data_IF_616599719772
#
_entry.id   IF_616599719772
#
_cell.length_a   1.000
_cell.length_b   1.000
_cell.length_c   1.000
_cell.angle_alpha   90.00
_cell.angle_beta   90.00
_cell.angle_gamma   90.00
#
_symmetry.space_group_name_H-M   'P 1'
#
loop_
_entity.id
_entity.type
_entity.pdbx_description
1 polymer ?
#
# COMPACT_ATOMS: atom_id res chain seq x y z
N UNK A 1 -13.25 5.34 15.66
CA UNK A 1 -11.70 5.37 15.12
C UNK A 1 -11.92 6.95 14.91
N UNK A 2 -10.94 7.26 14.68
CA UNK A 2 -10.47 8.59 14.32
C UNK A 2 -10.92 8.23 12.80
N UNK A 3 -10.86 8.98 11.79
CA UNK A 3 -10.69 8.82 10.24
C UNK A 3 -8.92 8.71 9.74
N UNK A 4 -8.47 9.22 10.99
CA UNK A 4 -6.99 10.17 10.53
C UNK A 4 -6.29 8.67 11.18
N UNK A 5 -7.08 7.79 11.84
CA UNK A 5 -6.61 6.23 12.65
C UNK A 5 -6.57 5.16 11.47
N UNK A 6 -7.85 5.00 11.05
CA UNK A 6 -7.97 4.22 10.36
C UNK A 6 -7.23 3.84 8.78
N UNK A 7 -7.14 5.40 8.51
CA UNK A 7 -5.69 5.16 6.84
C UNK A 7 -4.60 5.18 7.49
N UNK A 8 -4.10 5.26 8.21
CA UNK A 8 -2.97 5.44 9.08
C UNK A 8 -2.60 3.99 8.83
N UNK A 9 -3.54 3.28 9.86
CA UNK A 9 -3.03 1.34 10.07
C UNK A 9 -3.17 0.76 8.76
N UNK A 10 -3.77 0.99 7.61
CA UNK A 10 -4.22 0.53 6.56
C UNK A 10 -2.55 0.83 5.63
N UNK A 11 -2.37 2.28 5.42
CA UNK A 11 -0.69 2.66 4.91
C UNK A 11 0.37 1.78 5.74
N UNK A 12 0.19 1.77 7.20
CA UNK A 12 0.71 1.40 7.98
C UNK A 12 1.18 -0.99 7.62
N UNK A 13 0.03 -1.19 7.20
CA UNK A 13 -0.12 -2.51 6.75
C UNK A 13 0.45 -2.96 5.30
N UNK A 14 -0.08 -1.69 4.83
CA UNK A 14 0.79 -2.06 3.16
C UNK A 14 2.20 -1.49 3.41
N UNK A 15 2.52 -0.47 3.85
CA UNK A 15 4.07 -0.23 3.98
C UNK A 15 5.03 -1.51 4.50
N UNK A 16 4.50 -2.28 5.68
CA UNK A 16 4.98 -3.44 6.27
C UNK A 16 4.92 -4.95 5.29
N UNK A 17 3.69 -4.64 4.32
CA UNK A 17 3.77 -5.72 3.45
C UNK A 17 4.68 -5.35 2.35
N UNK A 18 4.84 -4.22 2.04
CA UNK A 18 6.07 -4.10 1.05
C UNK A 18 7.42 -4.17 1.28
N UNK A 19 7.62 -4.06 2.28
CA UNK A 19 8.80 -3.56 2.99
C UNK A 19 9.10 -5.68 3.09
N UNK A 20 8.39 -6.23 3.88
CA UNK A 20 8.41 -7.72 4.05
C UNK A 20 8.45 -8.43 3.03
N UNK A 21 7.58 -8.22 1.82
CA UNK A 21 7.73 -8.61 0.98
C UNK A 21 8.87 -8.38 -0.69
N UNK A 22 9.48 -7.13 -0.09
CA UNK A 22 10.90 -6.90 -1.17
C UNK A 22 11.65 -7.49 0.38
N UNK A 23 11.94 -7.44 1.19
CA UNK A 23 12.98 -8.48 1.39
C UNK A 23 13.09 -9.34 1.44
N UNK A 24 11.77 -9.90 1.51
CA UNK A 24 11.84 -11.29 1.19
C UNK A 24 12.06 -12.09 -0.39
N UNK A 25 11.61 -11.31 -1.24
CA UNK A 25 11.99 -11.12 -2.78
C UNK A 25 13.24 -10.80 -2.51
N UNK A 26 14.09 -10.02 -2.14
CA UNK A 26 15.41 -9.64 -2.48
C UNK A 26 16.46 -11.28 -1.94
N UNK A 27 16.45 -10.90 -0.25
CA UNK A 27 16.87 -12.88 -0.08
C UNK A 27 16.79 -13.51 -1.01
N UNK A 28 15.40 -14.39 -1.23
CA UNK A 28 15.63 -15.42 -1.91
C UNK A 28 16.37 -15.42 -3.70
N UNK A 29 16.39 -14.71 -4.15
CA UNK A 29 16.70 -13.76 -5.60
C UNK A 29 18.38 -14.28 -5.09
N UNK A 30 19.23 -13.33 -4.22
CA UNK A 30 20.47 -13.51 -3.53
C UNK A 30 20.74 -15.23 -3.16
N UNK A 31 19.72 -15.92 -2.40
CA UNK A 31 19.87 -17.34 -2.07
C UNK A 31 20.45 -18.09 -3.23
N UNK A 32 19.01 -18.07 -4.48
CA UNK A 32 19.13 -18.47 -5.54
C UNK A 32 20.23 -18.12 -6.37
N UNK A 33 20.49 -17.44 -6.65
CA UNK A 33 21.84 -16.73 -7.70
C UNK A 33 23.39 -17.52 -6.72
N UNK A 34 23.22 -17.23 -5.57
CA UNK A 34 24.69 -17.65 -4.86
C UNK A 34 24.17 -20.05 -4.75
N UNK A 35 23.53 -20.25 -4.98
CA UNK A 35 23.33 -21.90 -4.79
C UNK A 35 23.30 -21.95 -6.16
N UNK A 36 23.04 -21.31 -7.56
CA UNK A 36 22.86 -21.46 -8.56
C UNK A 36 24.70 -21.74 -9.33
N UNK A 37 25.34 -20.76 -8.85
CA UNK A 37 26.54 -20.32 -8.95
C UNK A 37 27.24 -21.65 -8.61
N UNK A 38 27.04 -21.87 -7.00
CA UNK A 38 27.79 -23.39 -6.27
C UNK A 38 27.61 -24.68 -7.38
N UNK A 39 26.39 -24.69 -7.70
CA UNK A 39 26.07 -25.58 -8.89
C UNK A 39 26.37 -25.79 -10.04
N UNK A 40 27.22 -24.64 -10.54
CA UNK A 40 27.33 -24.88 -12.04
C UNK A 40 28.73 -24.68 -11.58
N UNK A 41 29.52 -24.29 -10.56
CA UNK A 41 31.32 -24.71 -10.39
C UNK A 41 31.60 -26.34 -9.97
N UNK A 42 30.88 -26.73 -9.01
CA UNK A 42 30.90 -28.20 -8.75
C UNK A 42 30.49 -29.43 -9.87
N UNK A 43 29.59 -29.03 -10.91
CA UNK A 43 29.38 -29.08 -11.88
C UNK A 43 30.48 -29.39 -13.00
N UNK A 44 30.95 -28.26 -12.98
CA UNK A 44 31.97 -28.31 -14.13
C UNK A 44 33.12 -28.46 -13.65
N UNK A 45 33.59 -28.07 -12.18
CA UNK A 45 34.81 -29.44 -11.46
C UNK A 45 34.24 -30.87 -11.95
N UNK A 46 33.60 -31.12 -11.38
CA UNK A 46 33.35 -32.97 -11.42
C UNK A 46 33.49 -33.81 -12.81
N UNK A 47 32.49 -33.03 -13.51
CA UNK A 47 32.84 -33.51 -15.42
C UNK A 47 34.53 -33.31 -15.66
N UNK A 48 34.74 -32.35 -15.42
CA UNK A 48 36.19 -31.83 -15.85
C UNK A 48 37.24 -32.98 -15.19
N UNK A 49 37.42 -33.45 -13.73
CA UNK A 49 37.91 -34.55 -13.40
C UNK A 49 37.72 -35.48 -13.40
N UNK A 50 36.59 -35.55 -13.96
CA UNK A 50 35.78 -37.34 -14.41
C UNK A 50 36.73 -37.32 -15.99
N UNK A 51 36.10 -36.40 -16.54
CA UNK A 51 36.88 -36.74 -18.08
C UNK A 51 37.95 -36.86 -18.48
N UNK A 52 39.00 -35.85 -17.35
CA UNK A 52 40.42 -35.81 -17.42
C UNK A 52 41.08 -37.46 -16.96
N UNK A 53 40.31 -38.06 -16.00
CA UNK A 53 40.58 -39.62 -14.75
C UNK A 53 40.29 -39.91 -16.45
N UNK A 54 39.18 -40.66 -17.01
CA UNK A 54 39.15 -41.24 -18.28
C UNK A 54 40.02 -41.21 -19.17
N UNK A 55 40.03 -39.91 -19.81
CA UNK A 55 41.13 -39.96 -20.96
C UNK A 55 42.55 -40.39 -20.56
N UNK A 56 43.20 -40.26 -19.25
CA UNK A 56 43.79 -40.46 -18.74
C UNK A 56 44.02 -42.61 -18.99
N UNK A 57 43.24 -42.77 -18.13
CA UNK A 57 42.99 -44.22 -18.63
C UNK A 57 42.74 -45.18 -20.18
N UNK A 58 42.29 -43.86 -20.80
CA UNK A 58 42.18 -44.52 -21.81
C UNK A 58 43.73 -44.38 -22.94
N UNK A 59 44.82 -43.11 -22.67
CA UNK A 59 45.77 -43.44 -23.06
C UNK A 59 46.62 -44.36 -22.72
N UNK A 60 46.41 -45.16 -21.47
CA UNK A 60 46.79 -46.27 -20.92
C UNK A 60 46.22 -47.79 -21.40
N UNK A 61 45.40 -47.40 -22.24
CA UNK A 61 44.74 -48.52 -22.83
C UNK A 61 45.40 -48.49 -24.57
N UNK A 62 45.50 -47.83 -24.80
CA UNK A 62 45.92 -47.73 -26.57
C UNK A 62 47.27 -48.19 -27.06
N UNK A 63 48.26 -48.36 -25.96
CA UNK A 63 49.77 -48.74 -25.74
C UNK A 63 50.11 -49.76 -25.29
N UNK A 64 50.05 -50.99 -25.75
CA UNK A 64 50.52 -52.09 -24.87
C UNK A 64 51.67 -52.35 -24.26
N UNK A 65 52.88 -51.81 -25.19
CA UNK A 65 53.67 -51.29 -24.84
C UNK A 65 54.17 -50.37 -23.50
N UNK A 66 53.29 -49.33 -23.15
CA UNK A 66 53.56 -48.41 -22.58
C UNK A 66 52.49 -48.44 -21.69
N UNK A 67 51.96 -49.55 -20.17
CA UNK A 67 50.46 -49.78 -19.77
C UNK A 67 50.35 -48.63 -18.83
N UNK A 68 51.40 -47.42 -18.53
CA UNK A 68 51.67 -46.73 -17.30
C UNK A 68 51.35 -45.43 -17.42
N UNK A 69 51.42 -45.00 -19.36
CA UNK A 69 51.72 -43.61 -19.53
C UNK A 69 50.59 -42.67 -19.00
N UNK A 70 49.27 -43.27 -18.93
CA UNK A 70 48.48 -42.10 -18.25
C UNK A 70 48.54 -41.98 -16.73
N UNK A 71 49.10 -42.82 -16.25
CA UNK A 71 49.04 -43.01 -14.54
C UNK A 71 49.15 -41.50 -14.11
N UNK A 72 50.12 -41.12 -14.44
CA UNK A 72 50.56 -39.97 -13.46
C UNK A 72 49.57 -38.78 -13.38
N UNK A 73 48.52 -39.01 -15.15
CA UNK A 73 48.05 -37.80 -15.23
C UNK A 73 46.78 -38.01 -14.17
N UNK A 74 46.10 -39.40 -14.68
CA UNK A 74 45.32 -39.96 -13.45
C UNK A 74 45.47 -39.87 -12.42
N UNK A 75 46.61 -40.29 -11.37
CA UNK A 75 46.87 -40.07 -9.98
C UNK A 75 46.81 -38.37 -9.75
N UNK A 76 47.36 -37.52 -10.93
CA UNK A 76 47.29 -36.16 -10.02
C UNK A 76 45.69 -35.56 -10.03
N UNK A 77 44.55 -35.62 -11.01
CA UNK A 77 43.34 -35.59 -10.88
C UNK A 77 43.16 -36.74 -9.78
N UNK A 78 43.01 -37.88 -9.35
CA UNK A 78 42.23 -37.90 -8.34
C UNK A 78 42.86 -37.45 -6.85
N UNK A 79 44.03 -37.12 -6.84
CA UNK A 79 44.27 -35.98 -5.61
C UNK A 79 44.02 -34.81 -5.86
N UNK A 80 43.65 -34.23 -6.78
CA UNK A 80 42.40 -32.99 -6.70
C UNK A 80 41.38 -33.70 -6.33
N UNK A 81 40.40 -34.65 -6.71
CA UNK A 81 39.14 -34.90 -6.42
C UNK A 81 39.74 -35.34 -4.60
N UNK A 82 40.79 -35.87 -4.34
CA UNK A 82 40.98 -36.52 -2.76
C UNK A 82 40.82 -35.16 -1.68
N UNK A 83 41.38 -34.10 -2.11
CA UNK A 83 41.19 -32.62 -1.64
C UNK A 83 39.97 -31.73 -2.05
N UNK A 84 39.15 -32.47 -2.72
CA UNK A 84 37.66 -31.89 -2.59
C UNK A 84 36.44 -33.01 -2.59
N UNK A 85 36.45 -33.42 -1.69
CA UNK A 85 35.68 -34.48 -1.14
C UNK A 85 34.68 -33.86 -0.44
N UNK A 86 33.43 -33.73 -1.34
CA UNK A 86 31.99 -32.43 -0.90
C UNK A 86 30.70 -33.41 -0.97
N UNK A 87 30.50 -34.62 -1.31
CA UNK A 87 29.44 -35.58 -1.57
C UNK A 87 29.58 -36.53 -0.55
N UNK A 88 28.15 -36.99 -0.02
CA UNK A 88 28.05 -38.31 1.09
C UNK A 88 28.94 -39.45 -0.14
N UNK A 89 29.44 -40.28 0.41
CA UNK A 89 29.74 -41.56 -0.09
C UNK A 89 31.02 -41.30 -1.36
N UNK A 90 31.32 -40.30 -1.15
CA UNK A 90 32.77 -39.85 -2.23
C UNK A 90 34.33 -40.54 -1.82
N UNK A 91 34.74 -39.85 -0.31
CA UNK A 91 35.24 -40.67 0.29
C UNK A 91 35.87 -42.20 -0.21
N UNK A 92 34.60 -43.11 0.06
CA UNK A 92 34.92 -44.58 0.35
C UNK A 92 35.59 -44.74 -1.46
N UNK A 93 34.86 -44.31 -2.70
CA UNK A 93 35.15 -43.87 -3.80
C UNK A 93 37.03 -44.17 -4.59
N UNK A 94 36.93 -42.68 -3.54
CA UNK A 94 37.86 -41.88 -3.95
C UNK A 94 39.16 -43.02 -3.36
N UNK A 95 39.16 -43.64 -2.24
CA UNK A 95 39.78 -44.79 -1.59
C UNK A 95 40.05 -45.66 -2.06
N UNK A 96 38.87 -46.31 -2.88
CA UNK A 96 38.77 -47.17 -3.40
C UNK A 96 39.51 -47.44 -4.60
N UNK A 97 39.88 -45.92 -5.44
CA UNK A 97 40.44 -46.07 -6.62
C UNK A 97 41.83 -45.86 -6.31
N UNK A 98 41.76 -44.92 -5.77
CA UNK A 98 43.87 -45.43 -5.35
C UNK A 98 44.13 -46.46 -4.78
N UNK A 99 43.94 -47.54 -3.95
CA UNK A 99 43.62 -48.74 -3.98
C UNK A 99 43.85 -49.39 -5.42
N UNK A 100 43.05 -49.17 -6.04
CA UNK A 100 43.27 -49.88 -7.37
C UNK A 100 43.87 -49.55 -8.42
N UNK A 101 44.18 -48.35 -8.39
CA UNK A 101 45.33 -47.46 -9.08
C UNK A 101 46.73 -47.86 -8.74
N UNK A 102 47.14 -48.53 -7.19
CA UNK A 102 48.21 -49.06 -6.41
C UNK A 102 48.35 -50.28 -7.18
N UNK A 103 47.03 -51.21 -7.11
CA UNK A 103 47.20 -52.44 -7.45
C UNK A 103 47.53 -52.68 -8.89
N UNK A 104 47.27 -51.84 -9.94
CA UNK A 104 47.38 -51.56 -11.17
C UNK A 104 48.90 -51.05 -11.60
N UNK A 105 49.06 -50.54 -10.87
CA UNK A 105 50.96 -50.44 -10.84
C UNK A 105 51.43 -51.62 -10.78
N UNK A 106 51.56 -52.08 -9.90
CA UNK A 106 52.01 -53.42 -9.37
C UNK A 106 51.32 -54.41 -10.50
N UNK A 107 50.89 -54.88 -11.13
CA UNK A 107 50.32 -55.88 -12.02
C UNK A 107 48.95 -55.07 -12.91
N UNK A 108 49.72 -54.87 -14.25
CA UNK A 108 48.86 -54.33 -15.12
C UNK A 108 48.07 -55.27 -15.95
N UNK A 109 46.75 -55.58 -16.02
CA UNK A 109 46.06 -55.80 -16.79
C UNK A 109 44.77 -55.28 -17.12
N UNK A 110 44.18 -55.69 -18.49
CA UNK A 110 42.95 -55.09 -18.87
C UNK A 110 41.76 -55.34 -18.05
N UNK A 111 41.40 -56.58 -16.94
CA UNK A 111 40.44 -56.19 -16.16
C UNK A 111 40.72 -54.96 -14.73
N UNK A 112 41.83 -54.89 -14.58
CA UNK A 112 42.37 -53.95 -13.33
C UNK A 112 41.98 -52.05 -13.65
N UNK A 113 42.30 -52.08 -15.38
CA UNK A 113 41.81 -51.16 -15.98
C UNK A 113 40.66 -50.70 -16.42
N UNK A 114 39.97 -51.72 -16.43
CA UNK A 114 38.88 -52.01 -16.27
C UNK A 114 37.77 -51.68 -15.32
N UNK A 115 38.08 -52.13 -14.28
CA UNK A 115 38.17 -51.65 -12.32
C UNK A 115 38.19 -50.29 -12.25
N UNK A 116 39.04 -49.70 -12.96
CA UNK A 116 39.22 -48.48 -12.78
C UNK A 116 38.37 -47.24 -13.46
N UNK A 117 38.56 -47.81 -14.83
CA UNK A 117 37.29 -47.08 -15.86
C UNK A 117 35.61 -47.51 -15.23
N UNK A 118 35.52 -48.08 -14.75
CA UNK A 118 33.85 -48.27 -14.02
C UNK A 118 33.94 -47.23 -12.90
N UNK A 119 35.17 -47.81 -11.74
CA UNK A 119 34.93 -46.84 -10.16
C UNK A 119 35.06 -45.51 -10.93
N UNK A 120 35.94 -44.97 -11.92
CA UNK A 120 35.81 -43.19 -12.46
C UNK A 120 34.39 -43.00 -12.94
N UNK A 121 33.53 -43.70 -13.21
CA UNK A 121 32.38 -43.77 -13.95
C UNK A 121 31.35 -43.54 -12.98
N UNK A 122 31.80 -44.83 -11.95
CA UNK A 122 30.61 -44.37 -10.67
C UNK A 122 30.66 -43.32 -9.69
N UNK A 123 32.02 -42.31 -9.41
CA UNK A 123 32.27 -41.45 -9.04
C UNK A 123 31.57 -40.17 -9.70
N UNK A 124 32.25 -40.03 -10.83
CA UNK A 124 31.28 -39.11 -11.60
C UNK A 124 29.83 -39.31 -11.46
N UNK A 125 29.03 -40.25 -11.73
CA UNK A 125 27.99 -40.50 -11.73
C UNK A 125 27.15 -40.21 -10.10
N UNK A 126 28.00 -40.26 -8.82
CA UNK A 126 27.45 -40.15 -7.60
C UNK A 126 27.83 -38.26 -7.72
N UNK A 127 28.63 -37.47 -8.56
CA UNK A 127 28.66 -36.76 -8.16
C UNK A 127 27.65 -35.73 -9.13
N UNK A 128 27.05 -35.92 -10.33
CA UNK A 128 26.37 -36.02 -10.70
C UNK A 128 24.46 -35.80 -10.11
N UNK A 129 24.70 -37.01 -9.71
CA UNK A 129 22.97 -37.27 -9.13
C UNK A 129 23.41 -36.16 -7.88
N UNK A 130 24.59 -36.26 -7.26
CA UNK A 130 24.33 -34.67 -5.87
C UNK A 130 23.83 -33.29 -6.99
N UNK A 131 24.73 -33.11 -7.57
CA UNK A 131 24.02 -31.68 -8.62
C UNK A 131 22.78 -31.68 -8.79
N UNK A 132 22.24 -32.81 -9.59
CA UNK A 132 20.89 -32.94 -10.09
C UNK A 132 20.24 -32.75 -8.38
N UNK A 133 20.20 -33.27 -7.65
CA UNK A 133 19.36 -33.11 -6.96
C UNK A 133 19.53 -32.05 -5.69
N UNK A 134 20.57 -31.14 -5.99
CA UNK A 134 21.15 -29.48 -5.51
C UNK A 134 20.17 -28.82 -6.59
N UNK A 135 19.83 -29.33 -7.77
CA UNK A 135 19.55 -28.43 -8.84
C UNK A 135 17.97 -28.81 -8.35
N UNK A 136 17.31 -29.66 -7.98
CA UNK A 136 15.83 -29.78 -8.47
C UNK A 136 15.15 -29.68 -6.80
N UNK A 137 16.27 -29.23 -5.85
CA UNK A 137 15.83 -28.56 -4.38
C UNK A 137 15.93 -26.89 -4.61
N UNK A 138 16.97 -26.63 -5.54
CA UNK A 138 16.73 -25.31 -5.90
C UNK A 138 15.45 -24.75 -6.38
N UNK A 139 14.95 -25.48 -7.82
CA UNK A 139 14.05 -25.19 -8.77
C UNK A 139 12.75 -24.98 -7.71
N UNK A 140 12.42 -26.20 -7.04
CA UNK A 140 11.52 -26.47 -5.48
C UNK A 140 11.38 -24.87 -4.90
N UNK A 141 12.65 -24.54 -4.58
CA UNK A 141 12.36 -23.16 -3.49
C UNK A 141 12.35 -22.01 -4.23
N UNK A 142 13.02 -22.25 -5.56
CA UNK A 142 12.03 -21.33 -6.42
C UNK A 142 10.79 -20.75 -6.45
N UNK A 143 10.02 -21.58 -7.24
CA UNK A 143 8.44 -21.91 -7.37
C UNK A 143 7.60 -21.98 -6.13
N UNK A 144 8.31 -22.39 -4.97
CA UNK A 144 7.80 -22.01 -3.29
C UNK A 144 7.87 -20.38 -3.14
N UNK A 145 8.99 -19.79 -3.55
CA UNK A 145 9.53 -18.45 -2.97
C UNK A 145 8.45 -17.46 -4.21
N UNK A 146 8.44 -18.11 -5.70
CA UNK A 146 8.02 -17.47 -6.46
C UNK A 146 6.01 -17.63 -6.20
N UNK A 147 5.63 -18.09 -5.65
CA UNK A 147 4.11 -18.38 -5.00
C UNK A 147 3.63 -17.77 -3.95
N UNK A 148 4.74 -17.58 -3.38
CA UNK A 148 4.24 -16.83 -1.81
C UNK A 148 4.68 -15.13 -2.15
N UNK A 149 5.20 -14.62 -3.00
CA UNK A 149 5.15 -13.35 -4.13
C UNK A 149 4.07 -12.82 -4.74
N UNK A 150 3.72 -13.56 -5.27
CA UNK A 150 2.41 -13.64 -6.05
C UNK A 150 1.55 -13.45 -5.04
N UNK A 151 0.95 -14.37 -4.27
CA UNK A 151 0.13 -14.39 -3.04
C UNK A 151 0.31 -13.00 -2.45
N UNK A 152 1.37 -12.38 -1.74
CA UNK A 152 1.85 -11.19 -1.18
C UNK A 152 1.65 -10.09 -2.53
N UNK A 153 1.54 -10.02 -3.51
CA UNK A 153 1.47 -8.99 -4.59
C UNK A 153 -0.72 -8.75 -4.72
N UNK A 154 -0.74 -10.26 -5.19
CA UNK A 154 -2.42 -9.82 -4.51
C UNK A 154 -3.14 -9.44 -3.72
N UNK A 155 -2.68 -9.85 -2.32
CA UNK A 155 -3.12 -9.26 -1.10
C UNK A 155 -2.52 -7.98 -0.85
N UNK A 156 -1.55 -7.29 -1.48
CA UNK A 156 -0.89 -5.87 -1.57
C UNK A 156 -2.01 -4.93 -2.17
N UNK A 157 -2.39 -5.82 -3.32
CA UNK A 157 -3.51 -4.92 -4.46
C UNK A 157 -4.66 -4.61 -3.99
N UNK A 158 -5.20 -6.00 -3.61
CA UNK A 158 -6.41 -5.70 -2.90
C UNK A 158 -6.61 -5.02 -1.38
N UNK A 159 -5.42 -4.85 -0.96
CA UNK A 159 -5.51 -4.00 0.81
C UNK A 159 -5.56 -2.47 0.15
N UNK A 160 -4.62 -2.53 -0.77
CA UNK A 160 -4.25 -0.76 -1.83
C UNK A 160 -5.79 0.06 -2.60
N UNK A 161 -6.58 -1.36 -3.02
CA UNK A 161 -7.73 -1.39 -3.94
C UNK A 161 -8.91 -0.81 -2.56
N UNK A 162 -8.61 -1.15 -1.80
CA UNK A 162 -9.74 -1.05 -0.60
C UNK A 162 -9.66 0.54 0.26
N UNK A 163 -8.21 0.69 0.55
CA UNK A 163 -7.83 2.01 0.61
C UNK A 163 -8.01 3.09 -0.07
N UNK A 164 -8.16 2.89 -1.59
CA UNK A 164 -8.20 3.54 -2.82
C UNK A 164 -9.77 4.12 -2.96
N UNK A 165 -10.79 2.85 -2.19
CA UNK A 165 -12.17 2.76 -2.53
C UNK A 165 -12.81 3.34 -1.40
N UNK A 166 -11.81 3.54 -0.07
CA UNK A 166 -12.40 4.15 1.13
C UNK A 166 -11.90 5.05 1.76
N UNK A 167 -10.61 5.72 1.60
CA UNK A 167 -10.11 6.69 1.74
C UNK A 167 -10.78 8.02 1.28
N UNK A 168 -11.52 8.43 -0.01
CA UNK A 168 -12.71 9.22 -0.70
C UNK A 168 -13.55 9.61 -0.02
N UNK A 169 -14.23 8.09 0.61
CA UNK A 169 -15.39 8.60 0.99
C UNK A 169 -15.54 9.53 2.40
N UNK A 170 -14.83 8.88 2.76
CA UNK A 170 -14.15 9.09 4.76
C UNK A 170 -13.92 9.90 4.67
N UNK A 171 -13.02 10.79 3.09
CA UNK A 171 -12.48 11.88 3.40
C UNK A 171 -13.32 13.24 2.89
N UNK A 172 -13.83 13.09 1.84
CA UNK A 172 -14.73 13.88 1.19
C UNK A 172 -15.69 13.82 1.44
N UNK A 173 -16.61 12.92 2.04
CA UNK A 173 -17.92 12.63 2.03
C UNK A 173 -18.63 13.54 3.16
N UNK A 174 -17.79 14.41 4.20
CA UNK A 174 -17.75 15.21 5.09
C UNK A 174 -18.06 16.41 4.62
N UNK A 175 -16.66 16.50 3.98
CA UNK A 175 -16.77 18.07 3.03
C UNK A 175 -18.21 18.33 2.30
N UNK A 176 -18.53 17.44 1.27
CA UNK A 176 -19.42 17.40 0.89
C UNK A 176 -21.05 17.85 1.43
N UNK A 177 -21.06 17.63 2.65
CA UNK A 177 -22.41 17.58 3.22
C UNK A 177 -22.09 18.87 3.79
N UNK A 178 -20.82 19.51 4.43
CA UNK A 178 -20.18 21.05 4.88
C UNK A 178 -20.57 21.43 3.96
N UNK A 179 -20.23 21.48 2.30
CA UNK A 179 -20.24 22.42 1.55
C UNK A 179 -22.12 22.58 0.96
N UNK A 180 -22.91 22.19 1.09
CA UNK A 180 -23.91 21.91 0.77
C UNK A 180 -24.93 22.33 2.13
N UNK A 181 -24.23 22.65 2.98
CA UNK A 181 -25.26 23.46 3.86
C UNK A 181 -24.49 24.37 4.41
N UNK A 182 -23.64 25.06 4.22
CA UNK A 182 -23.16 26.16 3.76
C UNK A 182 -23.55 27.24 2.45
N UNK A 183 -24.20 26.45 1.56
CA UNK A 183 -25.03 26.71 0.52
C UNK A 183 -26.25 27.09 0.84
N UNK A 184 -26.79 26.46 1.50
CA UNK A 184 -28.00 26.77 2.28
C UNK A 184 -28.05 27.84 3.29
N UNK A 185 -27.17 28.20 3.78
CA UNK A 185 -26.87 29.38 5.25
C UNK A 185 -26.41 30.74 3.84
N UNK A 186 -26.17 30.47 2.98
CA UNK A 186 -26.05 31.39 1.99
C UNK A 186 -27.15 32.49 1.54
N UNK A 187 -28.28 31.52 0.91
CA UNK A 187 -29.50 31.64 0.85
C UNK A 187 -30.26 31.92 1.94
N UNK A 188 -29.79 32.32 3.20
CA UNK A 188 -30.87 32.58 4.15
C UNK A 188 -31.34 31.29 5.37
N UNK A 189 -31.41 30.47 4.65
CA UNK A 189 -31.86 28.87 5.49
C UNK A 189 -31.16 28.65 6.77
N UNK A 190 -30.88 28.83 8.01
CA UNK A 190 -30.34 28.41 8.79
C UNK A 190 -30.77 27.26 9.91
N UNK A 191 -31.48 26.60 9.01
CA UNK A 191 -32.12 25.40 9.55
C UNK A 191 -31.48 24.62 9.22
N UNK A 192 -30.48 24.27 7.91
CA UNK A 192 -30.12 23.29 7.39
C UNK A 192 -29.02 22.71 7.87
N UNK A 193 -28.95 21.50 9.24
CA UNK A 193 -28.53 21.31 9.80
C UNK A 193 -27.20 20.35 9.39
N UNK A 194 -25.97 19.82 9.45
CA UNK A 194 -25.11 19.14 9.49
C UNK A 194 -25.33 17.68 10.24
N UNK A 195 -25.73 16.47 9.60
CA UNK A 195 -26.13 15.33 10.67
C UNK A 195 -24.58 15.31 10.91
N UNK A 196 -24.61 14.85 12.53
CA UNK A 196 -23.63 14.47 13.83
C UNK A 196 -23.58 12.75 13.45
N UNK A 197 -23.20 12.36 12.27
CA UNK A 197 -23.39 10.84 12.21
C UNK A 197 -21.92 10.21 13.17
N UNK A 198 -21.06 10.74 13.37
CA UNK A 198 -19.70 10.20 13.65
C UNK A 198 -19.10 11.08 14.75
N UNK A 199 -18.02 10.38 15.43
CA UNK A 199 -17.30 11.08 16.75
C UNK A 199 -16.12 11.34 16.39
N UNK A 200 -16.11 10.91 14.89
CA UNK A 200 -14.50 11.44 14.37
C UNK A 200 -14.22 13.32 14.46
N UNK A 201 -12.96 13.42 13.41
CA UNK A 201 -13.09 14.77 13.68
C UNK A 201 -13.78 15.49 12.99
N UNK A 202 -14.42 14.82 11.54
CA UNK A 202 -15.26 15.82 10.64
C UNK A 202 -16.51 15.88 11.70
N UNK A 203 -17.52 14.99 13.34
CA UNK A 203 -18.08 15.22 13.79
C UNK A 203 -17.87 16.07 14.43
N UNK A 204 -16.56 16.50 15.36
CA UNK A 204 -16.49 17.76 15.48
C UNK A 204 -16.53 18.81 14.97
N UNK A 205 -16.06 19.27 13.53
CA UNK A 205 -16.56 20.49 12.66
C UNK A 205 -17.93 20.60 12.22
N UNK A 206 -18.78 19.34 12.09
CA UNK A 206 -19.94 19.64 11.88
C UNK A 206 -20.86 20.11 13.14
N UNK A 207 -20.18 19.16 14.54
CA UNK A 207 -21.20 20.21 16.23
C UNK A 207 -21.01 21.68 15.72
N UNK A 208 -19.51 22.01 15.67
CA UNK A 208 -19.38 23.41 15.78
C UNK A 208 -20.05 24.19 14.32
N UNK A 209 -19.88 23.79 13.57
CA UNK A 209 -20.94 24.41 12.23
C UNK A 209 -22.35 24.64 13.07
N UNK A 210 -23.16 23.28 13.12
CA UNK A 210 -24.37 23.89 13.58
C UNK A 210 -24.55 24.66 14.66
N UNK A 211 -23.27 24.64 16.17
CA UNK A 211 -23.78 25.59 17.04
C UNK A 211 -23.59 26.90 16.54
N UNK A 212 -22.88 27.50 15.18
CA UNK A 212 -22.60 28.97 14.80
C UNK A 212 -23.86 28.86 13.85
N UNK A 213 -24.71 28.18 13.15
CA UNK A 213 -25.71 28.30 12.26
C UNK A 213 -26.84 28.41 13.56
N UNK A 214 -27.18 27.98 14.75
CA UNK A 214 -27.85 28.06 15.71
C UNK A 214 -27.83 29.31 16.67
N UNK A 215 -26.69 30.05 16.44
CA UNK A 215 -26.44 31.46 17.00
C UNK A 215 -26.97 32.48 15.86
N UNK A 216 -26.33 32.06 14.82
CA UNK A 216 -26.93 33.01 13.88
C UNK A 216 -28.71 33.38 13.49
N UNK A 217 -29.20 32.07 13.44
CA UNK A 217 -30.70 31.85 13.26
C UNK A 217 -31.31 32.71 14.88
N UNK A 218 -30.99 32.72 15.92
CA UNK A 218 -30.64 33.71 17.09
C UNK A 218 -30.62 34.44 16.60
N UNK A 219 -29.69 35.30 16.70
CA UNK A 219 -29.17 36.73 16.45
C UNK A 219 -30.12 37.18 15.34
N UNK A 220 -30.31 36.69 14.33
CA UNK A 220 -31.41 37.15 13.20
C UNK A 220 -32.76 37.52 14.00
N UNK A 221 -33.13 36.40 14.45
CA UNK A 221 -34.55 36.60 15.41
C UNK A 221 -34.90 37.65 16.54
N UNK A 222 -33.53 37.80 17.09
CA UNK A 222 -34.02 39.02 18.13
C UNK A 222 -33.80 40.35 17.70
N UNK A 223 -32.66 40.11 16.74
CA UNK A 223 -32.85 41.63 15.60
C UNK A 223 -33.29 42.00 15.23
N UNK A 224 -34.60 40.89 14.08
CA UNK A 224 -35.52 41.75 13.54
C UNK A 224 -36.81 41.92 15.15
N UNK A 225 -36.88 41.09 15.96
CA UNK A 225 -37.99 41.12 17.29
C UNK A 225 -37.35 42.51 17.67
N UNK A 226 -36.29 43.04 17.65
CA UNK A 226 -35.33 44.57 18.60
C UNK A 226 -36.30 45.96 17.22
N UNK A 227 -35.76 45.46 15.88
CA UNK A 227 -36.62 46.14 14.75
C UNK A 227 -37.64 46.88 15.41
N UNK A 228 -38.46 45.55 14.98
CA UNK A 228 -39.87 45.42 14.82
C UNK A 228 -40.49 46.30 15.86
N UNK A 229 -40.15 46.11 17.59
CA UNK A 229 -40.58 46.79 18.39
C UNK A 229 -39.80 48.11 18.89
N UNK A 230 -39.02 48.52 18.20
CA UNK A 230 -38.59 49.98 17.99
C UNK A 230 -39.74 50.61 17.32
N UNK A 231 -40.01 50.03 16.26
CA UNK A 231 -40.53 50.26 15.10
C UNK A 231 -42.29 50.79 15.72
N UNK A 232 -42.38 49.71 16.14
CA UNK A 232 -44.20 49.57 16.86
C UNK A 232 -44.05 50.39 18.65
N UNK A 233 -43.25 51.13 18.90
CA UNK A 233 -42.68 51.51 20.05
C UNK A 233 -43.31 53.25 19.55
N UNK A 234 -41.87 53.18 18.12
CA UNK A 234 -42.39 54.86 17.63
C UNK A 234 -44.10 55.01 17.30
N UNK A 235 -44.27 54.26 16.59
CA UNK A 235 -45.36 53.88 16.21
C UNK A 235 -46.80 54.19 17.09
N UNK A 236 -46.67 53.81 18.24
CA UNK A 236 -47.81 53.50 19.21
C UNK A 236 -47.36 55.43 20.17
N UNK A 237 -46.35 55.93 20.43
CA UNK A 237 -45.74 56.73 20.51
C UNK A 237 -46.85 58.04 19.73
N UNK A 238 -46.47 57.93 18.57
CA UNK A 238 -47.10 59.00 17.58
C UNK A 238 -48.70 58.91 18.18
N UNK A 239 -49.29 57.67 17.98
CA UNK A 239 -50.58 57.46 18.05
C UNK A 239 -51.32 57.79 19.30
N UNK A 240 -50.47 57.81 20.16
CA UNK A 240 -51.14 58.06 21.70
C UNK A 240 -50.63 59.60 22.13
N UNK A 241 -49.82 60.27 21.34
CA UNK A 241 -49.80 62.01 21.46
C UNK A 241 -50.72 62.99 21.78
N UNK A 242 -50.43 64.11 22.87
CA UNK A 242 -51.85 64.58 22.77
C UNK A 242 -51.74 65.82 21.84
N UNK A 243 -50.94 66.39 21.14
CA UNK A 243 -50.88 66.83 20.09
C UNK A 243 -51.62 66.13 18.68
N UNK A 244 -51.80 67.08 17.98
CA UNK A 244 -52.19 66.04 16.32
C UNK A 244 -51.31 66.36 15.72
N UNK A 245 -51.00 65.11 15.14
CA UNK A 245 -49.71 65.16 13.82
C UNK A 245 -50.20 64.62 13.02
N UNK A 246 -49.61 65.26 11.98
CA UNK A 246 -49.68 65.06 10.05
C UNK A 246 -48.18 65.49 10.14
N UNK A 247 -48.13 64.22 9.21
CA UNK A 247 -46.53 63.80 8.67
C UNK A 247 -46.89 64.14 6.74
N UNK A 248 -45.96 65.48 6.12
CA UNK A 248 -46.14 65.28 4.54
C UNK A 248 -45.46 64.59 4.29
N UNK A 249 -45.36 64.35 2.74
CA UNK A 249 -44.28 64.17 1.93
C UNK A 249 -43.99 65.64 1.19
N UNK A 250 -42.68 65.36 0.40
CA UNK A 250 -42.15 66.66 -0.34
C UNK A 250 -43.29 67.49 -1.71
N UNK A 251 -44.30 66.84 -1.54
CA UNK A 251 -45.41 67.41 -2.35
C UNK A 251 -46.48 67.58 -1.64
N UNK A 252 -46.39 67.94 -0.31
CA UNK A 252 -47.28 68.37 0.84
C UNK A 252 -48.67 67.55 0.90
N UNK A 253 -48.33 65.97 0.53
CA UNK A 253 -49.33 64.70 0.74
C UNK A 253 -49.15 64.25 1.84
N UNK A 254 -50.11 64.09 2.66
CA UNK A 254 -50.21 63.16 4.25
C UNK A 254 -50.12 62.03 4.04
N UNK A 255 -48.59 61.57 4.86
CA UNK A 255 -48.20 60.60 4.68
C UNK A 255 -48.31 60.01 6.25
N UNK A 256 -48.85 60.38 7.58
CA UNK A 256 -49.07 59.57 8.48
C UNK A 256 -50.09 61.25 9.31
N UNK A 257 -50.99 60.39 9.70
CA UNK A 257 -52.19 61.10 10.90
C UNK A 257 -52.01 60.44 11.91
N UNK A 258 -52.39 60.87 13.40
CA UNK A 258 -52.55 60.15 14.40
C UNK A 258 -53.83 60.70 14.80
N UNK A 259 -54.69 59.24 15.41
CA UNK A 259 -55.87 59.59 15.98
C UNK A 259 -56.53 61.08 16.33
N UNK A 260 -55.97 61.79 17.18
CA UNK A 260 -55.89 63.18 17.81
C UNK A 260 -56.03 64.24 16.73
N UNK A 261 -55.34 64.02 15.28
CA UNK A 261 -55.35 65.08 14.19
C UNK A 261 -56.84 64.77 13.66
N UNK A 262 -57.30 63.43 12.95
CA UNK A 262 -58.31 63.03 12.95
C UNK A 262 -59.77 63.64 13.62
N UNK A 263 -59.46 63.42 14.68
CA UNK A 263 -60.46 64.08 15.87
C UNK A 263 -61.04 65.23 15.58
N UNK A 264 -59.13 65.95 15.74
CA UNK A 264 -59.46 67.41 15.76
C UNK A 264 -60.00 68.13 14.04
N UNK A 265 -59.49 67.09 13.21
CA UNK A 265 -60.14 67.52 11.98
C UNK A 265 -60.97 67.31 11.18
N UNK A 266 -61.89 66.04 12.35
CA UNK A 266 -63.32 65.42 11.99
C UNK A 266 -63.16 64.52 11.17
N UNK A 267 -62.10 63.98 10.37
CA UNK A 267 -62.33 63.46 9.19
C UNK A 267 -61.39 62.17 9.62
N UNK A 268 -61.57 60.99 9.16
CA UNK A 268 -61.32 59.57 9.14
C UNK A 268 -59.84 59.24 8.65
N UNK A 269 -59.05 58.88 9.05
CA UNK A 269 -57.48 58.68 8.75
C UNK A 269 -57.61 58.05 7.17
N UNK A 270 -58.58 57.01 6.37
CA UNK A 270 -58.59 57.15 5.07
C UNK A 270 -59.00 58.22 4.12
N UNK A 271 -59.40 59.33 4.44
CA UNK A 271 -59.98 60.73 3.83
C UNK A 271 -58.87 61.36 3.81
N UNK A 272 -58.06 61.69 4.98
CA UNK A 272 -56.72 62.24 4.77
C UNK A 272 -55.37 61.89 4.83
N UNK A 273 -55.22 60.85 4.59
CA UNK A 273 -53.82 60.04 3.60
C UNK A 273 -54.08 59.90 2.24
N UNK A 274 -52.81 60.73 1.24
CA UNK A 274 -52.74 60.68 0.06
C UNK A 274 -53.29 62.16 -0.66
N UNK A 275 -54.03 62.98 0.57
CA UNK A 275 -54.82 64.39 -0.15
C UNK A 275 -53.81 64.93 0.71
N UNK A 276 -53.74 66.29 -0.79
CA UNK A 276 -52.51 67.73 -0.60
C UNK A 276 -53.40 68.31 1.05
N UNK A 277 -52.15 68.79 1.95
CA UNK A 277 -52.63 69.58 2.83
C UNK A 277 -53.14 71.06 2.37
N UNK A 278 -52.65 71.37 1.46
CA UNK A 278 -53.75 72.73 1.12
C UNK A 278 -55.08 72.36 0.28
N UNK A 279 -55.98 71.67 0.22
CA UNK A 279 -57.36 71.38 0.62
C UNK A 279 -58.21 71.08 1.27
#
# INVERSE_FOLDING_TARGET
MSIKTSITIGLLLMLALLLGGGSYAYYTVQRLQGSARTILQDNFYSVQVGQNMLRALDQTGTDPAAPLAGLPQFGAQLAREAGNVTEPGEQPLVDSLGQELTRYRQQPSAASLARLRRQTHRMVQLNMLAINRKNDAAAHAATVASRYLALCTIVGFLLALTLVMSVPEAAVGGLRKLSASIDHAEQGDFSASIPVESRDEFGRVARGFNRLLTQLDAYRHTNLAGVLAERNRAASIVRTLDEGILLLDENSQVLVVNPLACSLLGLTERQLIGRSADE
#
